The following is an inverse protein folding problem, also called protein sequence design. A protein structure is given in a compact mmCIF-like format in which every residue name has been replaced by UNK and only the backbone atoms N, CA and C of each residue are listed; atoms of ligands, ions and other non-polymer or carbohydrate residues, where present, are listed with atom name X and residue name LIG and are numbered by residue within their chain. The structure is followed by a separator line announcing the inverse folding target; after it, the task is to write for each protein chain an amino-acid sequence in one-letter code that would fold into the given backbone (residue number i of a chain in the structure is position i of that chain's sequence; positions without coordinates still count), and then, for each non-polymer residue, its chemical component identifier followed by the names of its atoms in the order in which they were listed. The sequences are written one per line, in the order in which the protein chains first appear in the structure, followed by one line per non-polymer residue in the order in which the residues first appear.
data_IF_012903704395
#
_entry.id   IF_012903704395
#
_cell.length_a   1.000
_cell.length_b   1.000
_cell.length_c   1.000
_cell.angle_alpha   90.00
_cell.angle_beta   90.00
_cell.angle_gamma   90.00
#
_symmetry.space_group_name_H-M   'P 1'
#
loop_
_entity.id
_entity.type
_entity.pdbx_description
1 polymer ?
#
# COMPACT_ATOMS: atom_id res chain seq x y z
N UNK A 1 7.77 3.08 15.93
CA UNK A 1 7.55 1.60 15.29
C UNK A 1 8.75 1.07 15.00
N UNK A 2 9.37 -0.13 15.44
CA UNK A 2 10.53 -0.71 14.85
C UNK A 2 9.85 -1.66 13.06
N UNK A 3 10.33 -1.36 12.56
CA UNK A 3 10.05 -2.35 11.39
C UNK A 3 10.55 -3.41 11.71
N UNK A 4 9.60 -4.35 12.50
CA UNK A 4 10.30 -6.06 11.90
C UNK A 4 10.02 -6.29 10.47
N UNK A 5 11.36 -6.92 9.84
CA UNK A 5 11.33 -7.22 8.74
C UNK A 5 11.62 -9.18 9.06
N UNK A 6 10.26 -9.69 9.80
CA UNK A 6 10.38 -11.04 9.25
C UNK A 6 10.85 -11.76 8.00
N UNK A 7 12.18 -11.95 8.05
CA UNK A 7 12.44 -12.84 7.10
C UNK A 7 11.84 -13.88 6.78
N UNK A 8 11.61 -14.69 5.54
CA UNK A 8 11.10 -15.91 5.67
C UNK A 8 12.13 -16.65 5.30
N UNK A 9 12.51 -17.43 6.59
CA UNK A 9 13.20 -18.35 6.44
C UNK A 9 13.38 -19.24 5.50
N UNK A 10 12.37 -20.23 4.81
CA UNK A 10 12.22 -21.55 4.19
C UNK A 10 11.41 -20.69 2.66
N UNK A 11 11.69 -21.24 1.92
CA UNK A 11 11.06 -20.99 0.43
C UNK A 11 9.43 -22.46 1.06
N UNK A 12 9.03 -21.68 1.79
CA UNK A 12 7.39 -22.39 2.11
C UNK A 12 6.43 -22.93 1.04
N UNK A 13 6.08 -23.78 0.50
CA UNK A 13 5.46 -24.21 -0.59
C UNK A 13 4.12 -23.69 -0.51
N UNK A 14 3.64 -23.60 1.09
CA UNK A 14 2.29 -23.13 1.21
C UNK A 14 2.06 -21.59 1.77
N UNK A 15 1.46 -20.63 1.34
CA UNK A 15 0.92 -19.31 1.21
C UNK A 15 0.82 -19.19 3.24
N UNK A 16 1.80 -18.66 3.64
CA UNK A 16 1.60 -18.38 5.12
C UNK A 16 0.68 -17.28 5.25
N UNK A 17 -0.17 -17.49 6.31
CA UNK A 17 -0.94 -16.35 6.41
C UNK A 17 -0.37 -15.05 7.47
N UNK A 18 -0.07 -13.86 7.27
CA UNK A 18 1.12 -13.32 7.82
C UNK A 18 0.29 -12.64 8.64
N UNK A 19 -0.03 -12.66 10.28
CA UNK A 19 -0.82 -11.86 11.03
C UNK A 19 -1.66 -10.30 11.06
N UNK A 20 -1.20 -9.49 9.80
CA UNK A 20 -1.00 -8.31 10.07
C UNK A 20 -1.48 -7.95 8.14
N UNK A 21 -0.85 -8.72 7.47
CA UNK A 21 -1.27 -8.30 5.46
C UNK A 21 -2.37 -8.06 5.10
N UNK A 22 -3.59 -8.46 6.00
CA UNK A 22 -4.35 -8.00 5.42
C UNK A 22 -5.10 -6.19 5.67
N UNK A 23 -4.43 -5.43 6.41
CA UNK A 23 -4.38 -4.11 6.85
C UNK A 23 -3.89 -3.47 5.81
N UNK A 24 -2.66 -4.21 5.32
CA UNK A 24 -1.98 -3.46 3.97
C UNK A 24 -2.48 -3.42 2.81
N UNK A 25 -3.27 -4.51 2.36
CA UNK A 25 -3.95 -4.61 0.96
C UNK A 25 -5.48 -4.32 1.74
N UNK A 26 -5.62 -3.59 2.21
CA UNK A 26 -7.07 -2.98 2.10
C UNK A 26 -6.90 -1.47 2.46
N UNK A 27 -5.80 -1.12 3.11
CA UNK A 27 -5.35 0.33 2.62
C UNK A 27 -4.95 0.34 0.99
N UNK A 28 -4.35 -0.49 0.10
CA UNK A 28 -4.21 -0.55 -1.13
C UNK A 28 -5.55 -0.42 -2.24
N UNK A 29 -6.06 -1.90 -1.79
CA UNK A 29 -7.90 -1.77 -1.88
C UNK A 29 -8.51 -0.25 -1.99
N UNK A 30 -8.33 0.38 -1.26
CA UNK A 30 -9.10 1.60 -0.78
C UNK A 30 -8.29 2.87 -1.91
N UNK A 31 -6.89 2.87 -1.88
CA UNK A 31 -6.41 4.04 -2.76
C UNK A 31 -6.86 3.70 -4.20
N UNK A 32 -7.21 2.43 -4.29
CA UNK A 32 -7.47 2.27 -5.87
C UNK A 32 -8.86 3.09 -6.22
N UNK A 33 -9.57 3.10 -4.98
CA UNK A 33 -10.63 4.44 -5.45
C UNK A 33 -10.57 5.42 -5.92
N UNK A 34 -9.04 6.20 -5.93
CA UNK A 34 -8.95 7.26 -6.64
C UNK A 34 -8.08 6.76 -7.78
N UNK A 35 -9.13 7.08 -8.72
CA UNK A 35 -8.76 6.96 -10.05
C UNK A 35 -7.60 7.67 -10.82
N UNK A 36 -7.70 8.78 -10.33
CA UNK A 36 -6.28 9.91 -11.03
C UNK A 36 -4.95 9.30 -10.27
N UNK A 37 -4.95 8.36 -9.30
CA UNK A 37 -3.88 7.83 -9.04
C UNK A 37 -2.96 7.01 -9.99
N UNK A 38 -4.11 5.81 -10.59
CA UNK A 38 -3.81 5.23 -11.70
C UNK A 38 -3.78 5.94 -12.93
N UNK A 39 -4.38 7.02 -13.46
CA UNK A 39 -4.05 7.68 -14.85
C UNK A 39 -3.35 8.77 -14.87
N UNK A 40 -2.77 9.43 -13.70
CA UNK A 40 -1.65 10.16 -14.09
C UNK A 40 0.02 9.78 -14.01
N UNK A 41 0.10 8.47 -14.36
CA UNK A 41 1.18 8.13 -13.56
C UNK A 41 2.08 8.43 -14.82
N UNK A 42 2.42 8.36 -16.03
CA UNK A 42 2.98 8.81 -16.80
C UNK A 42 3.47 10.29 -17.28
N UNK A 43 2.24 10.50 -17.11
CA UNK A 43 2.10 12.09 -17.50
C UNK A 43 3.38 13.07 -16.43
N UNK A 44 2.32 12.93 -15.20
CA UNK A 44 2.88 13.76 -13.51
C UNK A 44 3.15 13.26 -12.87
N UNK A 45 4.33 12.21 -12.81
CA UNK A 45 5.13 11.49 -11.82
C UNK A 45 5.12 12.28 -10.55
N UNK A 46 5.66 13.60 -10.74
CA UNK A 46 5.74 14.43 -9.07
C UNK A 46 4.82 14.53 -8.64
N UNK A 47 3.80 15.53 -9.34
CA UNK A 47 2.48 15.45 -8.47
C UNK A 47 1.95 14.16 -8.11
N UNK A 48 1.71 13.32 -8.54
CA UNK A 48 1.22 11.98 -8.44
C UNK A 48 1.91 11.39 -6.96
N UNK A 49 2.95 11.94 -6.57
CA UNK A 49 3.85 11.39 -5.85
C UNK A 49 3.01 12.12 -4.22
N UNK A 50 2.95 13.70 -4.71
CA UNK A 50 2.37 14.57 -3.35
C UNK A 50 0.75 13.75 -3.10
N UNK A 51 0.25 13.58 -4.33
CA UNK A 51 -1.71 12.91 -4.28
C UNK A 51 -1.25 11.34 -3.44
N UNK A 52 -0.15 10.53 -3.71
CA UNK A 52 -0.75 9.59 -2.92
C UNK A 52 -0.26 9.58 -1.52
N UNK A 53 0.80 10.77 -0.74
CA UNK A 53 0.66 11.07 0.50
C UNK A 53 -0.61 11.68 1.32
N UNK A 54 -1.35 12.21 0.48
CA UNK A 54 -2.83 13.13 0.37
C UNK A 54 -3.85 11.76 0.48
N UNK A 55 -3.91 11.01 -0.03
CA UNK A 55 -4.63 9.87 -0.19
C UNK A 55 -4.99 8.94 1.04
N UNK A 56 -3.30 8.48 0.93
CA UNK A 56 -2.62 7.95 2.33
C UNK A 56 -3.38 8.13 3.63
N UNK A 57 -3.01 10.27 4.22
CA UNK A 57 -3.18 11.00 4.85
C UNK A 57 -5.27 10.49 5.22
N UNK A 58 -5.75 10.89 4.01
CA UNK A 58 -7.47 10.52 3.70
C UNK A 58 -8.22 9.25 4.77
N UNK A 59 -7.22 8.18 3.90
CA UNK A 59 -7.57 6.82 4.54
C UNK A 59 -7.22 6.29 5.87
N UNK A 60 -6.10 7.18 6.38
CA UNK A 60 -6.00 6.97 7.95
C UNK A 60 -6.49 7.51 8.82
N UNK A 61 -7.46 8.98 8.08
CA UNK A 61 -8.41 9.89 9.19
C UNK A 61 -9.46 9.69 9.06
N UNK A 62 -10.38 8.39 8.18
CA UNK A 62 -11.19 8.22 8.08
C UNK A 62 -11.60 6.92 9.16
#
# INVERSE_FOLDING_TARGET
MELVVVKHTEAKRDFVRLPRRWVVERSFAWAARFRRLAKDYERLTQSLAGLHYVVFVCLMLA
#
